data_IF_361757699254
#
_entry.id   IF_361757699254
#
_cell.length_a   1.000
_cell.length_b   1.000
_cell.length_c   1.000
_cell.angle_alpha   90.00
_cell.angle_beta   90.00
_cell.angle_gamma   90.00
#
_symmetry.space_group_name_H-M   'P 1'
#
loop_
_entity.id
_entity.type
_entity.pdbx_description
1 polymer ?
#
# COMPACT_ATOMS: atom_id res chain seq x y z
N UNK A 1 -1.59 -16.56 11.22
CA UNK A 1 0.13 -15.95 10.15
C UNK A 1 -0.88 -14.68 9.79
N UNK A 2 -0.01 -13.34 9.56
CA UNK A 2 -0.82 -12.47 8.69
C UNK A 2 0.27 -12.05 7.60
N UNK A 3 -0.38 -12.05 6.29
CA UNK A 3 0.04 -11.77 4.76
C UNK A 3 0.36 -10.34 4.85
N UNK A 4 1.18 -9.39 4.24
CA UNK A 4 0.96 -8.34 3.92
C UNK A 4 0.87 -8.18 2.20
N UNK A 5 0.48 -8.41 1.35
CA UNK A 5 0.62 -8.48 0.11
C UNK A 5 0.35 -7.37 -0.96
N UNK A 6 1.16 -6.93 -1.72
CA UNK A 6 1.00 -5.98 -2.83
C UNK A 6 0.00 -6.27 -4.04
N UNK A 7 -0.41 -5.32 -4.53
CA UNK A 7 -1.25 -6.11 -6.01
C UNK A 7 -0.92 -5.50 -7.12
N UNK A 8 0.04 -4.21 -6.98
CA UNK A 8 0.96 -3.84 -7.72
C UNK A 8 0.27 -2.82 -8.48
N UNK A 9 -0.15 -1.91 -9.38
CA UNK A 9 -0.52 -0.23 -10.37
C UNK A 9 -1.55 -0.35 -10.88
N UNK A 10 -2.33 -1.72 -12.00
CA UNK A 10 -3.02 -1.77 -12.50
C UNK A 10 -4.21 -2.69 -12.11
N UNK A 11 -4.07 -3.83 -12.76
CA UNK A 11 -5.16 -4.69 -12.79
C UNK A 11 -4.88 -5.59 -11.93
N UNK A 12 -5.93 -6.84 -11.92
CA UNK A 12 -6.16 -8.10 -10.85
C UNK A 12 -4.80 -8.88 -11.16
N UNK A 13 -4.34 -9.21 -12.37
CA UNK A 13 -3.43 -9.19 -12.52
C UNK A 13 -1.73 -9.55 -12.64
N UNK A 14 -1.86 -7.84 -11.94
CA UNK A 14 0.01 -7.36 -11.45
C UNK A 14 -0.05 -7.77 -10.12
N UNK A 15 -0.94 -8.54 -9.40
CA UNK A 15 -0.18 -9.34 -7.88
C UNK A 15 0.94 -10.35 -8.59
N UNK A 16 1.93 -10.43 -7.62
CA UNK A 16 2.59 -11.68 -7.88
C UNK A 16 2.34 -13.23 -7.65
N UNK A 17 2.96 -14.04 -8.71
CA UNK A 17 2.50 -15.07 -8.33
C UNK A 17 2.41 -15.82 -7.22
N UNK A 18 3.56 -15.44 -6.72
CA UNK A 18 3.18 -15.85 -4.42
C UNK A 18 2.50 -15.07 -3.69
N UNK A 19 1.96 -13.96 -4.05
CA UNK A 19 0.82 -13.19 -4.28
C UNK A 19 -0.55 -14.06 -4.22
N UNK A 20 -0.69 -13.81 -5.13
CA UNK A 20 -1.93 -14.72 -5.96
C UNK A 20 -1.74 -16.38 -4.73
N UNK A 21 -1.24 -16.96 -4.70
CA UNK A 21 -0.95 -18.50 -3.84
C UNK A 21 -1.31 -17.94 -2.63
N UNK A 22 -0.63 -16.99 -2.08
CA UNK A 22 -1.44 -17.04 -0.48
C UNK A 22 -2.59 -16.42 -0.48
N UNK A 23 -3.24 -15.43 -1.12
CA UNK A 23 -4.63 -15.35 -1.21
C UNK A 23 -5.38 -15.87 -1.21
N UNK A 24 -5.55 -17.12 -2.22
CA UNK A 24 -6.20 -18.51 -2.60
C UNK A 24 -5.85 -19.62 -1.78
N UNK A 25 -5.00 -19.35 -0.60
CA UNK A 25 -4.91 -20.35 0.85
C UNK A 25 -5.46 -19.72 2.16
N UNK A 26 -5.48 -18.02 2.13
CA UNK A 26 -6.03 -17.32 2.95
C UNK A 26 -7.13 -17.92 3.52
N UNK A 27 -7.42 -17.78 4.34
CA UNK A 27 -9.14 -17.89 5.48
C UNK A 27 -9.69 -17.05 5.48
N UNK A 28 -9.61 -15.67 5.62
CA UNK A 28 -9.76 -14.44 5.16
C UNK A 28 -8.91 -13.43 4.46
N UNK A 29 -8.98 -12.67 3.66
CA UNK A 29 -8.54 -11.91 2.49
C UNK A 29 -9.23 -10.33 2.86
N UNK A 30 -8.07 -9.21 3.18
CA UNK A 30 -8.67 -8.14 3.48
C UNK A 30 -8.30 -7.06 2.60
N UNK A 31 -9.01 -6.07 1.97
CA UNK A 31 -8.82 -5.06 0.56
C UNK A 31 -8.47 -3.70 1.71
N UNK A 32 -7.49 -2.80 1.86
CA UNK A 32 -7.42 -1.56 2.07
C UNK A 32 -7.26 -0.85 0.83
N UNK A 33 -8.33 0.20 0.75
CA UNK A 33 -9.38 0.44 -0.51
C UNK A 33 -8.90 2.25 -0.36
N UNK A 34 -8.33 2.86 0.78
CA UNK A 34 -8.17 4.29 0.95
C UNK A 34 -6.68 4.66 0.85
N UNK A 35 -5.83 3.90 0.75
CA UNK A 35 -4.57 4.43 0.48
C UNK A 35 -4.00 4.57 -1.28
N UNK A 36 -5.01 4.34 -2.28
CA UNK A 36 -5.11 4.24 -3.68
C UNK A 36 -5.73 3.68 -4.05
N UNK A 37 -6.56 4.35 -5.49
CA UNK A 37 -7.10 4.07 -6.26
C UNK A 37 -6.98 2.50 -7.11
N UNK A 38 -7.74 1.53 -6.76
CA UNK A 38 -7.82 0.50 -7.48
C UNK A 38 -8.54 1.06 -8.76
N UNK A 39 -7.52 0.97 -9.99
CA UNK A 39 -8.15 0.67 -11.27
C UNK A 39 -9.30 -0.49 -11.28
N UNK A 40 -9.46 -1.33 -10.89
CA UNK A 40 -10.62 -2.42 -10.98
C UNK A 40 -11.33 -2.42 -9.95
N UNK A 41 -12.25 -2.77 -9.65
CA UNK A 41 -13.50 -2.89 -8.84
C UNK A 41 -13.64 -4.09 -7.70
N UNK A 42 -13.64 -4.44 -6.85
CA UNK A 42 -13.29 -5.64 -5.95
C UNK A 42 -13.90 -6.92 -6.31
N UNK A 43 -15.09 -6.61 -6.81
CA UNK A 43 -15.45 -7.98 -8.13
C UNK A 43 -14.88 -8.47 -9.23
N UNK A 44 -13.70 -7.67 -9.32
CA UNK A 44 -12.97 -8.30 -10.33
C UNK A 44 -11.68 -8.93 -9.71
N UNK A 45 -11.88 -8.79 -8.91
CA UNK A 45 -10.61 -9.03 -7.84
C UNK A 45 -11.02 -10.72 -7.43
N UNK A 46 -12.32 -10.36 -6.32
CA UNK A 46 -12.76 -11.73 -6.25
C UNK A 46 -13.04 -12.60 -7.44
N UNK A 47 -13.34 -12.56 -8.73
CA UNK A 47 -13.22 -13.30 -9.62
C UNK A 47 -12.24 -13.82 -10.18
N UNK A 48 -11.13 -12.99 -10.54
CA UNK A 48 -9.80 -13.56 -10.54
C UNK A 48 -9.01 -14.82 -9.67
N UNK A 49 -8.96 -14.38 -8.17
CA UNK A 49 -8.69 -14.75 -7.18
C UNK A 49 -9.34 -15.96 -6.66
N UNK A 50 -10.25 -15.82 -6.60
CA UNK A 50 -11.71 -17.15 -6.71
C UNK A 50 -11.87 -17.17 -4.75
N UNK A 51 -11.85 -15.45 -4.12
CA UNK A 51 -12.10 -15.79 -2.89
C UNK A 51 -12.57 -14.22 -2.62
N UNK A 52 -13.93 -14.34 -1.64
CA UNK A 52 -13.94 -13.26 -1.18
C UNK A 52 -13.34 -12.17 -0.77
N UNK A 53 -13.57 -11.06 -0.62
CA UNK A 53 -12.84 -10.39 -0.01
C UNK A 53 -13.45 -9.04 0.93
N UNK A 54 -13.17 -8.64 1.77
CA UNK A 54 -13.54 -7.80 2.71
C UNK A 54 -12.86 -6.83 2.72
N UNK A 55 -13.60 -5.81 2.08
CA UNK A 55 -13.32 -4.08 2.72
C UNK A 55 -12.88 -3.76 3.61
N UNK A 56 -11.57 -3.04 4.25
CA UNK A 56 -11.45 -2.91 5.22
C UNK A 56 -11.19 -1.15 4.51
N UNK A 57 -12.06 -0.12 5.60
CA UNK A 57 -11.71 1.27 5.20
C UNK A 57 -10.59 1.49 6.24
N UNK A 58 -10.43 3.30 6.05
CA UNK A 58 -9.69 3.54 7.03
C UNK A 58 -9.69 3.26 8.17
N UNK A 59 -10.68 3.69 9.04
CA UNK A 59 -11.21 3.32 10.39
C UNK A 59 -10.63 1.94 11.23
N UNK A 60 -11.59 0.62 10.26
CA UNK A 60 -10.78 -0.55 10.12
C UNK A 60 -9.47 -0.35 10.36
N UNK A 61 -8.60 0.05 9.44
CA UNK A 61 -7.07 -0.29 9.59
C UNK A 61 -6.52 0.41 10.77
N UNK A 62 -6.95 2.00 10.83
CA UNK A 62 -6.17 2.65 11.54
C UNK A 62 -6.66 2.25 12.80
N UNK A 63 -7.73 2.05 12.99
CA UNK A 63 -8.30 2.09 14.53
C UNK A 63 -8.67 0.30 14.60
N UNK A 64 -9.62 -0.22 13.88
CA UNK A 64 -9.53 -2.11 13.69
C UNK A 64 -8.87 -2.85 13.80
N UNK A 65 -7.42 -2.51 13.75
CA UNK A 65 -6.56 -3.48 13.02
C UNK A 65 -6.41 -4.64 14.34
N UNK A 66 -6.88 -4.27 15.49
CA UNK A 66 -6.83 -5.43 16.88
C UNK A 66 -7.66 -7.01 16.03
N UNK A 67 -8.75 -6.90 15.54
CA UNK A 67 -9.45 -7.48 14.71
C UNK A 67 -8.86 -8.41 13.93
N UNK A 68 -8.07 -8.00 12.71
CA UNK A 68 -7.56 -8.27 11.58
C UNK A 68 -6.11 -9.36 12.39
N UNK A 69 -5.56 -8.61 13.42
CA UNK A 69 -4.54 -9.44 14.31
C UNK A 69 -5.13 -10.47 15.03
N UNK A 70 -5.89 -10.63 16.15
CA UNK A 70 -6.95 -11.44 16.19
C UNK A 70 -7.27 -12.29 15.96
N UNK A 71 -7.46 -12.48 14.50
CA UNK A 71 -8.10 -13.27 13.58
C UNK A 71 -6.76 -14.30 13.47
N UNK A 72 -5.42 -13.28 12.52
CA UNK A 72 -4.09 -13.80 12.76
C UNK A 72 -3.52 -14.49 13.01
N UNK A 73 -4.05 -14.67 14.44
CA UNK A 73 -2.96 -15.70 15.68
C UNK A 73 -3.65 -17.24 15.34
N UNK A 74 -5.07 -16.89 14.99
CA UNK A 74 -5.48 -18.72 14.56
C UNK A 74 -5.75 -19.33 13.28
N UNK A 75 -5.64 -18.53 12.47
CA UNK A 75 -5.79 -18.32 11.14
C UNK A 75 -4.51 -17.67 9.90
N UNK A 76 -4.49 -17.73 8.61
CA UNK A 76 -4.10 -16.94 7.77
C UNK A 76 -4.80 -15.95 7.29
N UNK A 77 -4.43 -14.98 7.23
CA UNK A 77 -5.36 -13.65 6.97
C UNK A 77 -4.20 -13.44 6.01
N UNK A 78 -4.70 -12.80 4.71
CA UNK A 78 -4.25 -11.76 3.77
C UNK A 78 -4.79 -10.09 4.10
N UNK A 79 -4.10 -9.20 4.29
CA UNK A 79 -4.37 -8.32 3.75
C UNK A 79 -3.73 -7.28 2.56
N UNK A 80 -4.86 -7.26 1.91
CA UNK A 80 -4.13 -6.45 0.12
C UNK A 80 -3.89 -5.43 0.35
N UNK A 81 -2.84 -4.62 -0.40
CA UNK A 81 -2.52 -3.27 -0.60
C UNK A 81 -2.47 -3.03 -1.89
N UNK A 82 -2.80 -2.05 -2.11
CA UNK A 82 -2.65 -1.77 -3.92
C UNK A 82 -0.96 -0.83 -3.83
N UNK A 83 -0.54 -1.32 -4.88
CA UNK A 83 1.44 -1.08 -5.86
C UNK A 83 1.87 -2.16 -4.62
N UNK A 84 2.81 -1.52 -3.41
CA UNK A 84 4.07 -1.97 -2.85
C UNK A 84 3.61 -1.96 -1.40
N UNK A 85 3.50 -2.86 -0.13
CA UNK A 85 3.16 -2.57 1.19
C UNK A 85 3.82 -1.25 1.77
N UNK A 86 5.20 -1.38 1.17
CA UNK A 86 6.02 -0.28 1.74
C UNK A 86 6.74 0.85 1.20
N UNK A 87 5.50 1.07 -0.35
CA UNK A 87 5.26 2.30 -1.13
C UNK A 87 4.85 3.51 -0.40
N UNK A 88 3.60 3.18 0.50
CA UNK A 88 2.96 4.21 1.21
C UNK A 88 3.92 4.04 2.73
N UNK A 89 3.93 5.20 3.77
CA UNK A 89 4.60 4.52 4.94
C UNK A 89 3.51 4.08 5.70
N UNK A 90 2.12 3.73 5.66
CA UNK A 90 1.21 3.20 6.56
C UNK A 90 1.01 2.56 7.39
N UNK A 91 1.66 1.32 6.38
CA UNK A 91 1.90 -0.37 6.92
C UNK A 91 2.73 -0.61 7.67
N UNK A 92 4.01 0.27 7.84
CA UNK A 92 5.21 0.15 8.73
C UNK A 92 4.88 0.06 9.87
N UNK A 93 3.31 0.86 10.67
CA UNK A 93 2.63 0.73 11.88
C UNK A 93 2.20 -0.50 12.22
N UNK A 94 1.14 -1.36 11.19
CA UNK A 94 0.56 -2.47 11.09
C UNK A 94 2.00 -3.59 11.50
N UNK A 95 2.76 -3.87 10.75
CA UNK A 95 3.92 -4.30 11.04
C UNK A 95 4.66 -3.93 12.42
N UNK A 96 4.38 -3.14 12.99
CA UNK A 96 5.05 -2.99 14.45
C UNK A 96 4.44 -3.63 15.49
N UNK A 97 2.87 -3.13 15.23
CA UNK A 97 1.48 -3.44 15.90
C UNK A 97 1.31 -5.21 16.04
N UNK A 98 1.48 -5.48 15.27
CA UNK A 98 1.61 -7.20 15.01
C UNK A 98 2.45 -8.00 15.47
N UNK A 99 3.84 -7.11 15.37
CA UNK A 99 5.28 -8.00 16.47
C UNK A 99 4.70 -7.50 17.74
N UNK A 100 4.25 -6.88 18.35
CA UNK A 100 3.80 -6.90 19.44
C UNK A 100 2.84 -7.27 20.39
N UNK A 101 1.97 -7.50 19.82
CA UNK A 101 1.01 -9.17 19.47
C UNK A 101 1.30 -10.49 19.42
N UNK A 102 2.69 -10.41 19.12
CA UNK A 102 3.28 -12.13 18.68
C UNK A 102 2.43 -13.14 17.47
N UNK A 103 2.35 -12.44 16.76
CA UNK A 103 1.26 -12.21 15.72
C UNK A 103 2.64 -12.50 14.44
N UNK A 104 2.89 -13.66 14.02
CA UNK A 104 3.93 -13.44 12.57
C UNK A 104 3.70 -13.09 11.08
N UNK A 105 4.34 -12.18 10.73
CA UNK A 105 3.70 -11.58 9.31
C UNK A 105 5.11 -11.85 8.09
N UNK A 106 4.03 -11.85 7.28
CA UNK A 106 4.87 -12.20 5.94
C UNK A 106 4.46 -10.88 4.89
N UNK A 107 5.80 -10.41 4.07
CA UNK A 107 5.50 -9.33 3.42
C UNK A 107 5.58 -9.90 2.13
N UNK A 108 4.81 -9.55 0.95
CA UNK A 108 4.61 -9.78 -0.40
C UNK A 108 4.73 -8.89 -1.33
N UNK A 109 5.67 -8.50 -1.33
CA UNK A 109 6.31 -7.13 -2.23
C UNK A 109 5.39 -6.90 -3.70
N UNK A 110 5.48 -6.13 -4.11
CA UNK A 110 5.11 -5.54 -5.32
C UNK A 110 5.79 -4.29 -6.25
N UNK A 111 5.61 -4.19 -7.23
CA UNK A 111 5.42 -2.87 -8.32
C UNK A 111 5.01 -1.37 -7.31
N UNK A 112 5.89 -0.57 -7.01
CA UNK A 112 5.17 0.54 -6.42
C UNK A 112 5.20 1.84 -7.61
N UNK A 113 4.31 2.91 -7.33
CA UNK A 113 4.82 4.29 -7.90
C UNK A 113 6.15 4.57 -7.84
N UNK A 114 6.68 4.60 -6.55
CA UNK A 114 8.15 4.85 -6.32
C UNK A 114 9.23 4.61 -6.93
N UNK A 115 8.92 2.89 -8.09
CA UNK A 115 9.40 2.63 -8.71
C UNK A 115 9.17 2.89 -10.31
N UNK A 116 8.15 2.51 -10.38
CA UNK A 116 7.14 2.66 -11.87
C UNK A 116 7.11 4.03 -12.54
N UNK A 117 7.49 5.00 -12.04
CA UNK A 117 7.72 6.32 -12.16
C UNK A 117 9.49 6.56 -13.16
N UNK A 118 10.20 5.55 -13.61
CA UNK A 118 11.23 4.98 -14.56
C UNK A 118 10.56 5.77 -15.70
N UNK A 119 8.92 5.22 -16.32
CA UNK A 119 9.04 4.94 -17.19
C UNK A 119 8.44 6.88 -17.85
N UNK A 120 9.06 7.82 -17.10
CA UNK A 120 9.50 9.07 -17.32
C UNK A 120 10.28 9.39 -18.57
N UNK A 121 11.43 7.97 -18.31
CA UNK A 121 12.62 8.15 -18.95
C UNK A 121 13.67 9.03 -17.90
N UNK A 122 13.32 9.29 -16.49
CA UNK A 122 14.09 9.95 -15.83
C UNK A 122 14.61 8.64 -14.45
N UNK A 123 16.17 9.32 -14.52
CA UNK A 123 16.99 8.30 -13.74
C UNK A 123 16.47 8.00 -12.45
N UNK A 124 16.17 6.85 -11.93
CA UNK A 124 15.74 6.70 -10.50
C UNK A 124 16.78 7.01 -9.20
N UNK A 125 17.98 6.79 -9.58
CA UNK A 125 19.22 7.11 -8.45
C UNK A 125 18.90 8.91 -8.69
N UNK A 126 18.50 9.58 -9.86
CA UNK A 126 18.73 11.31 -9.67
C UNK A 126 17.32 11.50 -8.84
N UNK A 127 16.18 10.90 -8.34
CA UNK A 127 14.94 11.33 -7.22
C UNK A 127 15.89 11.36 -5.68
N UNK A 128 15.21 12.68 -5.32
CA UNK A 128 15.61 13.13 -4.11
C UNK A 128 14.12 12.63 -3.05
N UNK A 129 13.91 13.43 -2.18
CA UNK A 129 12.94 13.31 -1.41
C UNK A 129 11.18 13.28 -1.82
N UNK A 130 10.82 12.36 -1.93
CA UNK A 130 9.30 12.26 -2.29
C UNK A 130 8.42 13.29 -1.72
N UNK A 131 7.54 13.72 -2.46
CA UNK A 131 6.46 14.73 -1.27
C UNK A 131 5.24 14.18 -1.26
N UNK A 132 4.10 14.61 -0.53
CA UNK A 132 2.93 14.68 -0.94
C UNK A 132 2.29 15.88 -0.87
N UNK A 133 1.45 15.88 -2.13
CA UNK A 133 0.62 17.64 -2.29
C UNK A 133 -0.70 17.42 -1.74
N UNK A 134 -1.38 17.88 -0.68
CA UNK A 134 -3.13 17.70 -0.44
C UNK A 134 -3.46 18.18 -0.99
N UNK A 135 -4.83 18.02 -1.46
CA UNK A 135 -5.87 18.84 -1.43
C UNK A 135 -6.29 20.09 -0.70
N UNK A 136 -6.31 20.95 -1.05
CA UNK A 136 -6.63 22.69 -0.60
C UNK A 136 -8.14 22.07 -0.09
N UNK A 137 -8.71 23.09 0.79
CA UNK A 137 -9.50 23.21 1.57
C UNK A 137 -9.97 24.73 1.92
N UNK A 138 -10.67 25.49 2.05
CA UNK A 138 -10.93 27.00 2.09
C UNK A 138 -10.21 27.43 3.22
N UNK A 139 -9.92 26.66 4.43
CA UNK A 139 -9.04 26.90 5.91
C UNK A 139 -7.67 26.22 6.02
N UNK A 140 -7.38 25.26 5.56
CA UNK A 140 -6.14 24.41 5.20
C UNK A 140 -5.51 24.20 3.58
N UNK A 141 -4.57 25.23 3.97
CA UNK A 141 -3.90 25.30 2.45
C UNK A 141 -2.09 25.00 2.56
N UNK A 142 -1.76 23.78 3.21
CA UNK A 142 0.16 23.42 3.48
C UNK A 142 0.55 23.39 2.22
N UNK A 143 2.13 24.08 2.55
CA UNK A 143 2.33 24.16 1.62
C UNK A 143 4.24 23.76 2.31
N UNK A 144 4.22 23.25 2.86
CA UNK A 144 5.57 22.37 3.26
C UNK A 144 6.04 21.86 2.43
N UNK A 145 5.51 20.91 1.35
CA UNK A 145 6.04 20.17 0.27
C UNK A 145 6.81 21.32 -0.76
N UNK A 146 7.01 22.72 -0.73
CA UNK A 146 7.65 23.38 -1.63
C UNK A 146 9.08 23.66 -1.40
N UNK A 147 9.18 23.90 0.02
CA UNK A 147 10.71 23.86 0.44
C UNK A 147 11.42 22.46 0.04
N UNK A 148 10.57 20.83 -0.01
CA UNK A 148 11.52 19.89 -0.18
C UNK A 148 11.70 20.09 -2.01
N UNK A 149 10.88 20.22 -2.81
CA UNK A 149 10.86 20.51 -4.26
C UNK A 149 12.12 21.72 -4.40
N UNK A 150 12.41 22.97 -3.79
CA UNK A 150 13.06 23.51 -3.88
C UNK A 150 14.39 22.68 -3.35
N UNK A 151 14.56 21.82 -2.17
CA UNK A 151 15.68 21.55 -1.55
C UNK A 151 16.38 20.34 -2.84
N UNK A 152 15.49 19.80 -3.77
CA UNK A 152 16.21 18.50 -4.29
C UNK A 152 15.80 19.45 -5.68
N UNK A 153 15.72 20.72 -6.03
CA UNK A 153 16.31 21.47 -7.29
C UNK A 153 17.55 21.85 -7.24
N UNK A 154 18.33 22.36 -5.84
CA UNK A 154 19.25 23.10 -5.57
C UNK A 154 19.80 22.04 -5.80
N UNK A 155 19.76 20.84 -5.54
CA UNK A 155 21.27 19.27 -5.68
C UNK A 155 20.59 18.76 -7.06
N UNK A 156 20.22 19.81 -7.76
CA UNK A 156 19.93 18.40 -9.24
C UNK A 156 19.16 17.42 -9.46
N UNK A 157 18.18 17.38 -8.55
CA UNK A 157 17.52 16.52 -7.75
C UNK A 157 16.09 16.18 -8.96
N UNK A 158 15.34 15.15 -9.14
CA UNK A 158 13.68 15.21 -9.64
C UNK A 158 13.13 14.74 -8.18
N UNK A 159 11.64 15.40 -8.02
CA UNK A 159 10.78 14.67 -7.44
C UNK A 159 9.73 14.81 -7.34
N UNK A 160 9.46 12.84 -7.16
CA UNK A 160 8.26 12.90 -7.07
C UNK A 160 7.32 13.39 -6.28
N UNK A 161 5.91 14.22 -6.89
CA UNK A 161 5.25 14.51 -6.53
C UNK A 161 3.84 14.03 -6.33
N UNK A 162 3.39 13.20 -5.13
CA UNK A 162 2.05 12.49 -4.82
C UNK A 162 1.08 13.01 -4.27
N UNK A 163 -0.56 12.63 -4.70
CA UNK A 163 -1.60 13.88 -4.39
C UNK A 163 -2.46 12.40 -3.23
#
# INVERSE_FOLDING_TARGET
MLYLVGLGLGDAKDITVRGLEVVRKCKEVYLESYTSILTVGKDALEEFYGREIIVADRDCIEQGISEILACAQSQDVALLVVGDPFGATTHTDLVLRAKEEGVEIEIIHNASIMNAIGCCGLQLYSFGETISIPFWSDSWKPDSFFEKIEANIHRGLHTLCRS
#
